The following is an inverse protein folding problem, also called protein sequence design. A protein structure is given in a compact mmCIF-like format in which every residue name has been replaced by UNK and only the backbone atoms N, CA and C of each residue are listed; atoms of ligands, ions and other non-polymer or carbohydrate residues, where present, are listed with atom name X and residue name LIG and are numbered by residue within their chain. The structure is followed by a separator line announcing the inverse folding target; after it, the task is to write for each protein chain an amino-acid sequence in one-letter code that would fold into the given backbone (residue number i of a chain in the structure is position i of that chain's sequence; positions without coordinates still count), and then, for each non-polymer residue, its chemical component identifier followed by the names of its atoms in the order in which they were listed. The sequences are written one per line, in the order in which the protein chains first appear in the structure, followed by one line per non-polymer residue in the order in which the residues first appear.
data_IF_383067793372
#
_entry.id   IF_383067793372
#
_cell.length_a   1.000
_cell.length_b   1.000
_cell.length_c   1.000
_cell.angle_alpha   90.00
_cell.angle_beta   90.00
_cell.angle_gamma   90.00
#
_symmetry.space_group_name_H-M   'P 1'
#
loop_
_entity.id
_entity.type
_entity.pdbx_description
1 polymer ?
#
# COMPACT_ATOMS: atom_id res chain seq x y z
N UNK A 1 8.09 1.36 14.52
CA UNK A 1 7.96 1.71 13.09
C UNK A 1 6.96 2.97 12.82
N UNK A 2 5.83 3.21 13.68
CA UNK A 2 5.53 4.60 13.55
C UNK A 2 6.43 5.36 13.90
N UNK A 3 6.90 5.40 15.27
CA UNK A 3 8.17 6.59 15.47
C UNK A 3 9.11 6.89 14.76
N UNK A 4 9.90 5.25 14.19
CA UNK A 4 10.60 5.65 13.33
C UNK A 4 10.51 5.95 11.52
N UNK A 5 9.11 5.78 11.62
CA UNK A 5 8.80 6.46 10.21
C UNK A 5 8.52 7.39 9.59
N UNK A 6 7.67 8.01 11.27
CA UNK A 6 6.85 9.36 10.96
C UNK A 6 6.24 9.86 10.02
N UNK A 7 5.85 10.86 9.42
CA UNK A 7 5.29 11.28 8.17
C UNK A 7 5.64 11.02 6.85
N UNK A 8 6.41 9.78 6.88
CA UNK A 8 7.02 8.78 5.70
C UNK A 8 5.94 7.56 5.65
N UNK A 9 5.37 7.27 6.29
CA UNK A 9 4.35 6.86 6.13
C UNK A 9 2.95 5.93 7.21
N UNK A 10 1.66 6.02 7.15
CA UNK A 10 0.89 5.18 7.57
C UNK A 10 1.55 3.49 7.74
N UNK A 11 1.95 3.63 8.90
CA UNK A 11 1.80 2.39 9.53
C UNK A 11 0.45 1.73 10.66
N UNK A 12 0.43 0.74 10.28
CA UNK A 12 -1.11 0.05 10.68
C UNK A 12 -0.61 -1.11 10.93
N UNK A 13 -1.82 -1.79 12.18
CA UNK A 13 -1.72 -3.32 12.21
C UNK A 13 -2.33 -3.95 11.13
N UNK A 14 -2.73 -5.23 11.11
CA UNK A 14 -3.65 -5.98 10.11
C UNK A 14 -5.07 -5.15 10.39
N UNK A 15 -5.58 -5.81 11.94
CA UNK A 15 -6.64 -5.02 12.33
C UNK A 15 -7.48 -4.07 11.63
N UNK A 16 -6.28 -2.70 12.24
CA UNK A 16 -6.77 -1.95 11.61
C UNK A 16 -7.25 -1.17 10.09
N UNK A 17 -6.07 -2.07 9.40
CA UNK A 17 -6.22 -2.44 7.57
C UNK A 17 -7.85 -3.09 7.14
N UNK A 18 -7.98 -3.88 8.01
CA UNK A 18 -9.40 -4.43 7.80
C UNK A 18 -10.67 -3.51 8.35
N UNK A 19 -10.60 -3.10 9.55
CA UNK A 19 -11.55 -2.23 9.96
C UNK A 19 -11.59 -1.21 9.46
N UNK A 20 -10.15 -0.55 9.18
CA UNK A 20 -10.60 1.00 8.37
C UNK A 20 -11.42 0.60 6.84
N UNK A 21 -11.18 -0.69 6.54
CA UNK A 21 -11.99 -1.06 4.90
C UNK A 21 -10.86 -0.50 3.66
N UNK A 22 -9.63 -0.42 3.70
CA UNK A 22 -8.77 -0.07 3.19
C UNK A 22 -8.48 -1.03 1.91
N UNK A 23 -8.77 -2.37 2.13
CA UNK A 23 -8.75 -3.51 0.78
C UNK A 23 -10.43 -3.90 0.62
N UNK A 24 -11.30 -3.34 1.72
CA UNK A 24 -12.77 -3.88 1.02
C UNK A 24 -13.39 -4.63 2.11
N UNK A 25 -13.93 -5.92 1.74
CA UNK A 25 -14.08 -7.03 2.51
C UNK A 25 -13.26 -7.74 2.09
N UNK A 26 -12.59 -7.87 3.22
CA UNK A 26 -11.46 -9.34 3.65
C UNK A 26 -11.97 -10.22 3.88
N UNK A 27 -11.73 -11.55 2.74
CA UNK A 27 -12.43 -12.97 3.23
C UNK A 27 -11.18 -13.23 4.15
N UNK A 28 -11.68 -14.25 5.60
CA UNK A 28 -10.79 -14.75 6.40
C UNK A 28 -9.64 -15.68 5.69
N UNK A 29 -9.56 -16.56 4.87
CA UNK A 29 -8.86 -16.82 4.44
C UNK A 29 -7.32 -16.06 3.70
N UNK A 30 -7.64 -14.83 3.03
CA UNK A 30 -7.29 -13.79 2.67
C UNK A 30 -5.87 -12.82 4.12
N UNK A 31 -7.39 -12.63 4.87
CA UNK A 31 -6.80 -12.08 6.54
C UNK A 31 -5.39 -12.60 6.56
N UNK A 32 -5.13 -13.85 6.50
CA UNK A 32 -3.77 -14.66 7.25
C UNK A 32 -2.65 -14.44 6.58
N UNK A 33 -2.68 -14.04 5.20
CA UNK A 33 -1.82 -13.28 4.50
C UNK A 33 -1.22 -11.60 4.93
N UNK A 34 -2.33 -11.33 5.42
CA UNK A 34 -2.06 -9.95 5.63
C UNK A 34 -0.37 -9.95 6.94
N UNK A 35 0.63 -8.98 6.82
CA UNK A 35 1.51 -8.77 7.83
C UNK A 35 0.70 -8.36 9.01
N UNK A 36 1.33 -8.67 10.11
CA UNK A 36 0.57 -8.05 11.44
C UNK A 36 1.05 -6.55 11.57
N UNK A 37 1.78 -5.84 10.80
CA UNK A 37 2.06 -4.63 10.37
C UNK A 37 2.13 -4.29 9.20
N UNK A 38 1.08 -3.37 8.65
CA UNK A 38 1.17 -2.83 7.29
C UNK A 38 1.96 -1.32 7.19
N UNK A 39 2.65 -0.87 6.25
CA UNK A 39 3.33 -0.04 5.94
C UNK A 39 3.27 0.44 4.49
N UNK A 40 2.60 1.62 4.84
CA UNK A 40 2.04 2.04 3.26
C UNK A 40 2.89 3.41 3.28
N UNK A 41 3.65 3.84 2.42
CA UNK A 41 4.50 5.24 2.37
C UNK A 41 3.92 6.35 1.61
N UNK A 42 4.76 7.30 2.39
CA UNK A 42 3.93 8.31 1.43
C UNK A 42 4.39 9.33 0.93
N UNK A 43 4.56 10.21 -0.36
CA UNK A 43 5.31 10.57 -0.85
C UNK A 43 6.16 9.69 -1.76
N UNK A 44 7.51 10.63 -1.40
CA UNK A 44 8.57 9.66 -2.20
C UNK A 44 8.93 8.47 -1.77
N UNK A 45 8.64 8.39 -0.52
CA UNK A 45 9.26 7.32 0.48
C UNK A 45 9.10 5.71 -0.10
N UNK A 46 9.98 4.89 0.25
CA UNK A 46 9.96 3.51 -0.09
C UNK A 46 10.81 3.06 0.96
N UNK A 47 9.66 1.94 1.54
CA UNK A 47 10.19 0.86 2.39
C UNK A 47 11.40 -0.47 1.80
N UNK A 48 12.48 -1.17 2.01
CA UNK A 48 13.01 -2.11 1.43
C UNK A 48 13.40 -3.09 2.87
N UNK A 49 12.95 -4.13 2.34
CA UNK A 49 13.61 -4.97 3.19
C UNK A 49 15.02 -6.20 2.19
N UNK A 50 16.36 -4.99 3.12
CA UNK A 50 17.46 -4.73 2.10
C UNK A 50 18.22 -6.47 1.67
N UNK A 51 18.05 -7.01 2.54
CA UNK A 51 18.50 -8.36 2.40
C UNK A 51 17.57 -9.26 1.34
N UNK A 52 16.15 -8.71 0.37
CA UNK A 52 15.59 -9.18 -0.41
C UNK A 52 15.51 -8.30 -1.44
N UNK A 53 15.59 -7.28 -1.39
CA UNK A 53 15.77 -6.31 -2.44
C UNK A 53 16.89 -6.34 -3.34
N UNK A 54 16.80 -6.48 -4.57
CA UNK A 54 18.05 -6.55 -5.92
C UNK A 54 18.15 -4.52 -5.98
N UNK A 55 19.50 -4.55 -6.14
CA UNK A 55 20.10 -3.08 -6.32
C UNK A 55 19.11 -2.85 -7.89
N UNK A 56 18.43 -3.37 -8.86
CA UNK A 56 17.66 -2.90 -9.76
C UNK A 56 16.44 -2.42 -9.23
N UNK A 57 15.78 -2.79 -8.29
CA UNK A 57 14.71 -2.48 -7.87
C UNK A 57 14.35 -1.13 -6.77
N UNK A 58 15.86 -1.44 -5.90
CA UNK A 58 16.31 0.20 -5.41
C UNK A 58 16.58 1.15 -6.33
N UNK A 59 16.82 1.14 -7.31
CA UNK A 59 17.27 2.08 -8.31
C UNK A 59 16.32 2.50 -9.10
N UNK A 60 14.79 2.08 -8.93
CA UNK A 60 13.53 1.73 -9.76
C UNK A 60 13.65 4.17 -9.09
N UNK A 61 13.09 4.63 -10.33
CA UNK A 61 12.68 6.11 -10.34
C UNK A 61 11.18 6.56 -9.49
N UNK A 62 10.13 5.41 -10.23
CA UNK A 62 9.31 5.82 -9.55
C UNK A 62 8.54 4.41 -8.74
N UNK A 63 7.68 4.20 -7.61
CA UNK A 63 7.48 3.03 -6.52
C UNK A 63 5.70 3.29 -6.14
N UNK A 64 4.68 2.36 -6.15
CA UNK A 64 3.52 2.22 -6.50
C UNK A 64 2.86 1.56 -4.87
N UNK A 65 1.85 1.57 -4.71
CA UNK A 65 0.99 0.71 -3.82
C UNK A 65 0.73 1.34 -2.31
N UNK A 66 0.94 2.02 -2.04
CA UNK A 66 0.47 3.00 -0.80
C UNK A 66 -1.11 3.45 -1.20
N UNK A 67 -1.82 4.34 -0.62
CA UNK A 67 -2.97 4.38 0.04
C UNK A 67 -3.80 5.95 -0.33
N UNK A 68 -3.17 6.58 -1.01
CA UNK A 68 -3.39 8.18 -1.31
C UNK A 68 -4.05 8.13 -2.40
N UNK A 69 -4.82 9.40 -2.79
CA UNK A 69 -5.20 9.79 -4.02
C UNK A 69 -4.56 9.40 -5.01
N UNK A 70 -3.43 9.89 -5.25
CA UNK A 70 -2.27 9.88 -6.34
C UNK A 70 -2.07 7.97 -6.73
N UNK A 71 -1.94 7.50 -6.05
CA UNK A 71 -1.56 6.35 -6.30
C UNK A 71 -2.72 5.70 -6.96
N UNK A 72 -3.62 5.57 -6.46
CA UNK A 72 -5.29 4.70 -6.56
C UNK A 72 -5.98 5.58 -7.52
N UNK A 73 -6.31 6.76 -7.93
CA UNK A 73 -6.95 7.16 -8.73
C UNK A 73 -7.00 6.58 -10.73
N UNK A 74 -7.02 5.67 -11.02
CA UNK A 74 -7.12 4.67 -12.06
C UNK A 74 -8.06 5.66 -13.34
N UNK A 75 -8.18 6.28 -14.06
CA UNK A 75 -9.10 6.54 -14.97
C UNK A 75 -9.70 5.59 -15.68
N UNK A 76 -10.99 5.20 -15.56
CA UNK A 76 -11.84 4.52 -16.31
C UNK A 76 -12.36 5.11 -17.20
N UNK A 77 -12.32 4.47 -18.91
CA UNK A 77 -13.31 4.86 -20.32
C UNK A 77 -14.06 4.06 -20.01
N UNK A 78 -15.22 3.78 -20.21
CA UNK A 78 -16.49 2.76 -19.71
C UNK A 78 -16.93 2.95 -21.85
N UNK A 79 -16.69 1.91 -22.52
CA UNK A 79 -17.10 1.40 -23.72
C UNK A 79 -18.90 1.71 -24.20
N UNK A 80 -18.93 3.26 -24.21
CA UNK A 80 -20.15 3.36 -24.36
C UNK A 80 -21.54 3.45 -23.68
N UNK A 81 -21.22 2.46 -22.73
CA UNK A 81 -22.40 2.51 -21.64
C UNK A 81 -22.60 3.58 -20.68
N UNK A 82 -23.02 4.53 -21.12
CA UNK A 82 -22.81 5.66 -20.01
C UNK A 82 -24.87 5.14 -19.73
N UNK A 83 -25.44 5.15 -18.60
CA UNK A 83 -27.25 5.15 -17.97
C UNK A 83 -27.03 6.89 -18.33
#
# INVERSE_FOLDING_TARGET
WRETLGDAAWVMTRDEVIEGGLLGLVDPQVAQRLGDVVVACQGHSVVYRRAQASSTSMAMVGQHGSVSEIEREIPVIPLGAWA
#
